data_IF_046734640681
#
_entry.id   IF_046734640681
#
_cell.length_a   1.000
_cell.length_b   1.000
_cell.length_c   1.000
_cell.angle_alpha   90.00
_cell.angle_beta   90.00
_cell.angle_gamma   90.00
#
_symmetry.space_group_name_H-M   'P 1'
#
loop_
_entity.id
_entity.type
_entity.pdbx_description
1 polymer ?
#
# COMPACT_ATOMS: atom_id res chain seq x y z
N UNK A 1 23.24 -52.27 16.21
CA UNK A 1 23.17 -50.75 15.70
C UNK A 1 21.44 -50.13 15.94
N UNK A 2 21.23 -49.77 17.09
CA UNK A 2 19.93 -49.23 16.76
C UNK A 2 19.31 -47.50 16.73
N UNK A 3 18.49 -47.46 15.99
CA UNK A 3 18.51 -46.42 15.59
C UNK A 3 17.63 -45.31 16.23
N UNK A 4 18.27 -44.41 17.01
CA UNK A 4 17.29 -43.18 17.85
C UNK A 4 16.25 -42.99 17.24
N UNK A 5 15.19 -42.65 17.33
CA UNK A 5 13.36 -42.18 17.03
C UNK A 5 13.97 -40.44 17.51
N UNK A 6 13.28 -39.66 16.78
CA UNK A 6 13.00 -38.10 16.93
C UNK A 6 11.59 -38.15 17.94
N UNK A 7 12.19 -37.36 19.22
CA UNK A 7 10.67 -37.58 20.22
C UNK A 7 10.04 -36.03 19.45
N UNK A 8 8.91 -36.15 20.21
CA UNK A 8 7.59 -34.92 19.31
C UNK A 8 7.90 -34.38 19.78
N UNK A 9 7.95 -33.04 18.56
CA UNK A 9 8.15 -31.46 18.55
C UNK A 9 7.07 -30.63 19.14
N UNK A 10 6.98 -30.26 20.83
CA UNK A 10 6.29 -29.79 21.28
C UNK A 10 5.75 -28.28 20.27
N UNK A 11 4.70 -28.39 19.95
CA UNK A 11 3.67 -27.36 19.84
C UNK A 11 3.57 -25.95 20.86
N UNK A 12 4.37 -24.89 20.69
CA UNK A 12 4.34 -23.88 21.31
C UNK A 12 3.00 -23.06 21.41
N UNK A 13 1.75 -23.61 22.07
CA UNK A 13 0.78 -22.66 21.70
C UNK A 13 0.84 -21.27 22.08
N UNK A 14 1.21 -20.30 21.07
CA UNK A 14 0.99 -19.15 21.10
C UNK A 14 -0.36 -18.00 21.46
N UNK A 15 -0.63 -18.44 23.15
CA UNK A 15 -2.03 -17.90 23.30
C UNK A 15 -1.98 -16.46 23.37
N UNK A 16 -2.76 -16.17 21.87
CA UNK A 16 -3.33 -14.56 21.56
C UNK A 16 -4.05 -14.31 22.70
N UNK A 17 -4.22 -13.59 23.68
CA UNK A 17 -4.58 -12.84 25.08
C UNK A 17 -5.17 -11.56 23.90
N UNK A 18 -6.34 -12.35 23.61
CA UNK A 18 -7.64 -10.98 22.91
C UNK A 18 -7.51 -10.16 24.40
N UNK A 19 -7.28 -8.69 24.53
CA UNK A 19 -7.41 -7.91 25.47
C UNK A 19 -8.93 -7.49 25.47
N UNK A 20 -9.84 -8.18 26.09
CA UNK A 20 -11.52 -7.72 25.95
C UNK A 20 -11.51 -6.46 26.33
N UNK A 21 -11.88 -5.63 25.43
CA UNK A 21 -12.61 -3.73 25.90
C UNK A 21 -14.02 -4.40 26.50
N UNK A 22 -13.59 -4.24 28.09
CA UNK A 22 -15.04 -4.24 28.71
C UNK A 22 -15.74 -3.01 28.52
N UNK A 23 -17.05 -2.67 27.35
CA UNK A 23 -17.72 -1.24 27.79
C UNK A 23 -18.31 -1.48 28.73
N UNK A 24 -17.90 -0.75 29.91
CA UNK A 24 -18.27 -0.58 31.12
C UNK A 24 -19.74 0.95 30.84
N UNK A 25 -21.15 -0.22 31.80
CA UNK A 25 -22.94 0.40 31.02
C UNK A 25 -22.90 1.58 31.95
N UNK A 26 -21.40 2.20 33.46
CA UNK A 26 -21.81 3.42 34.32
C UNK A 26 -20.79 4.37 33.53
N UNK A 27 -21.62 5.63 33.11
CA UNK A 27 -21.26 6.90 32.61
C UNK A 27 -20.68 7.38 34.02
N UNK A 28 -19.44 8.23 33.77
CA UNK A 28 -18.52 8.63 34.29
C UNK A 28 -16.88 8.14 35.39
N UNK A 29 -16.26 7.54 34.65
CA UNK A 29 -14.71 7.83 34.71
C UNK A 29 -14.59 9.02 34.80
N UNK A 30 -14.23 9.67 35.97
CA UNK A 30 -13.74 11.11 36.18
C UNK A 30 -12.04 10.22 36.29
N UNK A 31 -11.48 10.02 34.66
CA UNK A 31 -9.95 10.06 34.73
C UNK A 31 -9.31 11.82 34.75
N UNK A 32 -8.70 12.14 36.20
CA UNK A 32 -7.46 12.73 35.89
C UNK A 32 -7.21 13.09 34.99
N UNK A 33 -7.38 14.25 34.38
CA UNK A 33 -7.50 14.82 33.18
C UNK A 33 -6.10 16.20 33.62
N UNK A 34 -4.49 15.12 33.79
CA UNK A 34 -3.74 15.47 33.27
C UNK A 34 -3.48 15.86 31.73
N UNK A 35 -4.18 16.89 31.74
CA UNK A 35 -4.26 17.67 30.03
C UNK A 35 -2.69 18.09 29.85
N UNK A 36 -2.20 17.05 29.21
CA UNK A 36 -1.03 17.29 28.74
C UNK A 36 -1.18 18.16 27.24
N UNK A 37 -1.05 19.18 27.58
CA UNK A 37 -0.64 20.72 26.92
C UNK A 37 0.45 20.52 26.26
N UNK A 38 1.04 19.45 25.14
CA UNK A 38 1.57 19.10 24.32
C UNK A 38 1.23 19.24 22.69
N UNK A 39 2.01 20.33 22.08
CA UNK A 39 2.01 20.94 21.08
C UNK A 39 0.87 21.56 20.32
N UNK A 40 0.49 23.04 20.21
CA UNK A 40 0.01 23.51 19.34
C UNK A 40 0.13 23.35 17.72
N UNK A 41 0.68 22.42 17.36
CA UNK A 41 1.25 21.82 16.15
C UNK A 41 0.33 20.77 15.39
N UNK A 42 -0.32 19.91 16.08
CA UNK A 42 -1.15 18.76 15.37
C UNK A 42 -3.20 18.80 16.08
N UNK A 43 -3.29 19.69 16.55
CA UNK A 43 -5.27 20.55 16.57
C UNK A 43 -5.28 20.89 15.52
N UNK A 44 -4.01 21.94 14.98
CA UNK A 44 -4.58 22.89 13.85
C UNK A 44 -4.75 21.75 12.45
N UNK A 45 -4.08 20.63 12.64
CA UNK A 45 -3.60 19.09 11.47
C UNK A 45 -5.36 18.60 11.47
N UNK A 46 -5.38 18.51 13.01
CA UNK A 46 -6.53 17.81 13.00
C UNK A 46 -7.97 18.40 12.84
N UNK A 47 -8.17 19.36 13.14
CA UNK A 47 -9.27 20.88 12.80
C UNK A 47 -9.03 20.96 11.01
N UNK A 48 -8.37 21.18 10.10
CA UNK A 48 -8.15 21.16 8.99
C UNK A 48 -8.21 19.92 8.22
N UNK A 49 -7.99 18.69 8.78
CA UNK A 49 -8.18 17.57 7.64
C UNK A 49 -9.91 17.07 8.25
N UNK A 50 -10.30 17.22 9.34
CA UNK A 50 -12.25 16.93 9.13
C UNK A 50 -13.03 17.94 8.41
N UNK A 51 -12.74 19.48 8.35
CA UNK A 51 -13.10 20.38 7.53
C UNK A 51 -12.92 19.65 5.59
N UNK A 52 -11.28 19.18 5.46
CA UNK A 52 -11.42 19.43 4.50
C UNK A 52 -12.09 17.95 3.38
N UNK A 53 -12.55 16.94 4.42
CA UNK A 53 -13.16 15.86 3.65
C UNK A 53 -14.28 16.32 2.98
N UNK A 54 -15.18 17.22 3.11
CA UNK A 54 -16.41 17.55 2.70
C UNK A 54 -16.21 18.39 1.59
N UNK A 55 -15.13 19.39 1.10
CA UNK A 55 -14.76 19.90 -0.25
C UNK A 55 -13.92 18.72 -1.12
N UNK A 56 -14.33 18.87 -2.32
CA UNK A 56 -13.67 17.59 -3.41
C UNK A 56 -12.14 17.79 -3.61
N UNK A 57 -11.89 16.87 -2.70
CA UNK A 57 -10.00 16.77 -2.12
C UNK A 57 -9.85 15.97 -3.66
N UNK A 58 -9.03 16.77 -4.25
CA UNK A 58 -7.85 15.85 -5.32
C UNK A 58 -7.46 14.47 -4.39
N UNK A 59 -7.73 13.27 -5.37
CA UNK A 59 -7.23 12.27 -4.63
C UNK A 59 -5.66 11.50 -4.45
N UNK A 60 -4.37 12.78 -4.61
CA UNK A 60 -3.09 12.59 -4.53
C UNK A 60 -3.25 13.53 -3.32
N UNK A 61 -3.68 14.84 -3.04
CA UNK A 61 -3.72 15.34 -1.99
C UNK A 61 -4.52 15.04 -0.95
N UNK A 62 -5.36 14.28 -1.06
CA UNK A 62 -5.84 13.36 0.17
C UNK A 62 -4.93 12.04 0.31
N UNK A 63 -4.15 11.77 -0.20
CA UNK A 63 -2.94 10.22 -0.04
C UNK A 63 -1.86 10.87 0.64
N UNK A 64 -1.49 12.68 0.27
CA UNK A 64 -0.30 13.12 0.87
C UNK A 64 -0.95 13.45 2.70
N UNK A 65 -1.90 14.03 2.50
CA UNK A 65 -2.54 14.35 3.70
C UNK A 65 -2.51 12.85 4.81
N UNK A 66 -3.40 12.03 4.25
CA UNK A 66 -3.17 10.26 5.00
C UNK A 66 -1.74 10.50 5.33
N UNK A 67 -0.28 10.26 4.15
CA UNK A 67 0.50 10.21 4.81
C UNK A 67 1.29 11.17 5.83
N UNK A 68 1.05 12.27 5.52
CA UNK A 68 1.19 13.05 7.04
C UNK A 68 0.71 13.00 8.33
N UNK A 69 -0.90 12.43 8.04
CA UNK A 69 -1.20 11.94 9.63
C UNK A 69 -0.75 10.61 10.11
N UNK A 70 -0.55 9.31 9.04
CA UNK A 70 0.27 8.47 10.04
C UNK A 70 1.70 8.64 10.37
N UNK A 71 1.92 9.67 9.42
CA UNK A 71 3.76 9.95 10.19
C UNK A 71 3.67 10.75 11.44
N UNK A 72 2.71 11.90 11.46
CA UNK A 72 2.32 12.04 13.03
C UNK A 72 1.80 11.54 13.93
N UNK A 73 1.11 10.00 13.68
CA UNK A 73 0.53 8.98 14.51
C UNK A 73 2.17 8.41 14.97
N UNK A 74 2.78 8.12 13.91
CA UNK A 74 4.00 7.18 14.37
C UNK A 74 4.67 7.87 15.33
N UNK A 75 4.97 9.08 14.98
CA UNK A 75 6.07 10.27 15.46
C UNK A 75 5.34 10.04 17.51
N UNK A 76 4.33 10.44 17.69
CA UNK A 76 3.20 10.60 19.11
C UNK A 76 3.51 8.83 19.41
N UNK A 77 3.60 7.71 18.44
CA UNK A 77 3.77 6.47 19.04
C UNK A 77 5.16 6.14 19.50
N UNK A 78 6.10 7.14 19.68
CA UNK A 78 7.28 6.83 20.03
C UNK A 78 8.25 6.54 18.98
N UNK A 79 7.70 6.84 18.03
CA UNK A 79 8.72 6.40 16.12
C UNK A 79 8.98 5.20 16.59
N UNK A 80 8.26 4.20 16.29
CA UNK A 80 8.27 2.52 16.45
C UNK A 80 9.49 2.43 15.06
N UNK A 81 10.76 1.68 15.17
CA UNK A 81 11.60 1.25 14.16
C UNK A 81 10.41 0.80 12.53
N UNK A 82 10.65 0.77 11.99
CA UNK A 82 9.84 0.47 10.42
C UNK A 82 10.05 -1.42 10.56
N UNK A 83 11.11 -1.57 10.80
CA UNK A 83 11.05 -3.40 10.34
C UNK A 83 10.60 -3.84 11.31
N UNK A 84 10.18 -3.32 12.90
CA UNK A 84 9.16 -3.82 13.96
C UNK A 84 7.68 -3.88 13.49
N UNK A 85 7.77 -2.23 13.31
CA UNK A 85 6.14 -1.97 12.86
C UNK A 85 5.66 -3.13 11.62
N UNK A 86 6.43 -3.01 10.81
CA UNK A 86 6.12 -4.67 9.34
C UNK A 86 5.70 -5.65 9.92
N UNK A 87 6.85 -6.09 10.54
CA UNK A 87 6.54 -7.07 11.52
C UNK A 87 5.28 -7.25 12.46
N UNK A 88 4.84 -6.39 12.92
CA UNK A 88 3.43 -6.04 13.61
C UNK A 88 2.47 -6.47 13.10
N UNK A 89 2.42 -5.47 11.68
CA UNK A 89 1.44 -5.55 10.87
C UNK A 89 1.17 -6.66 9.79
N UNK A 90 2.26 -7.54 9.93
CA UNK A 90 1.87 -8.66 8.73
C UNK A 90 2.58 -7.95 6.97
N UNK A 91 3.52 -6.66 6.99
CA UNK A 91 3.53 -5.77 5.74
C UNK A 91 5.06 -5.89 5.45
N UNK A 92 5.37 -5.85 4.22
CA UNK A 92 7.03 -5.55 4.17
C UNK A 92 7.25 -4.57 4.27
N UNK A 93 8.42 -4.14 5.01
CA UNK A 93 8.85 -2.59 5.46
C UNK A 93 9.11 -1.49 4.19
N UNK A 94 9.36 -2.04 2.70
CA UNK A 94 9.37 -1.52 1.40
C UNK A 94 8.15 -1.22 1.46
N UNK A 95 6.24 -1.96 1.68
CA UNK A 95 5.49 -1.27 1.56
C UNK A 95 4.79 0.04 2.64
N UNK A 96 5.32 -0.36 3.97
CA UNK A 96 5.28 0.49 4.58
C UNK A 96 5.73 1.81 4.60
N UNK A 97 7.33 1.56 3.80
CA UNK A 97 7.97 2.90 3.77
C UNK A 97 7.17 3.99 2.50
N UNK A 98 6.45 3.58 1.63
CA UNK A 98 5.63 4.17 0.45
C UNK A 98 4.55 4.33 0.83
N UNK A 99 3.86 3.93 1.95
CA UNK A 99 2.77 4.07 2.59
C UNK A 99 2.44 5.32 2.91
N UNK A 100 3.88 5.04 4.26
CA UNK A 100 3.98 6.36 5.04
C UNK A 100 4.54 7.55 4.03
N UNK A 101 5.18 7.67 2.81
CA UNK A 101 5.36 8.95 2.04
C UNK A 101 4.66 9.02 1.06
N UNK A 102 3.41 8.95 1.29
CA UNK A 102 2.20 9.08 0.34
C UNK A 102 2.51 8.26 -0.84
N UNK A 103 3.45 7.53 -1.49
CA UNK A 103 3.60 6.68 -2.61
C UNK A 103 2.53 6.06 -3.16
N UNK A 104 1.77 5.27 -2.13
CA UNK A 104 1.01 4.10 -2.24
C UNK A 104 -0.24 4.07 -1.55
N UNK A 105 -1.24 4.38 -1.62
CA UNK A 105 -2.60 4.18 -0.67
C UNK A 105 -2.67 2.82 0.05
N UNK A 106 -2.95 2.86 0.94
CA UNK A 106 -3.21 1.68 1.81
C UNK A 106 -4.44 0.79 1.78
N UNK A 107 -4.73 -0.36 1.76
CA UNK A 107 -5.28 -0.78 1.98
C UNK A 107 -6.28 -0.73 3.26
N UNK A 108 -7.60 -0.77 3.48
CA UNK A 108 -8.02 -0.31 4.77
C UNK A 108 -7.49 -1.57 6.06
N UNK A 109 -7.71 -2.81 5.65
CA UNK A 109 -7.03 -3.68 6.46
C UNK A 109 -5.22 -3.05 7.08
N UNK A 110 -4.64 -2.79 6.44
CA UNK A 110 -3.74 -2.04 7.00
C UNK A 110 -3.94 -1.01 7.67
N UNK A 111 -4.98 0.06 6.89
CA UNK A 111 -4.87 1.30 8.10
C UNK A 111 -5.26 0.85 9.62
N UNK A 112 -6.21 -0.13 9.48
CA UNK A 112 -6.66 -0.83 10.75
C UNK A 112 -6.10 -1.40 11.92
N UNK A 113 -4.65 -2.07 10.98
CA UNK A 113 -3.85 -2.46 11.81
C UNK A 113 -2.75 -1.39 12.49
N UNK A 114 -2.66 -0.74 11.67
CA UNK A 114 -1.35 0.44 11.93
C UNK A 114 -1.82 1.29 13.22
N UNK A 115 -3.35 1.70 13.08
CA UNK A 115 -4.27 2.23 13.98
C UNK A 115 -4.38 1.43 15.50
N UNK A 116 -4.38 0.14 15.37
CA UNK A 116 -4.20 -0.48 17.06
C UNK A 116 -2.64 -0.56 17.08
N UNK A 117 -1.78 -0.74 16.21
CA UNK A 117 -0.26 -0.67 16.66
C UNK A 117 0.15 1.10 17.06
N UNK A 118 -0.60 1.95 16.73
CA UNK A 118 0.14 2.85 16.83
C UNK A 118 -0.98 3.42 18.38
N UNK A 119 -1.73 3.01 18.75
CA UNK A 119 -2.80 3.20 19.80
C UNK A 119 -3.73 4.37 19.76
N UNK A 120 -3.80 4.55 18.05
CA UNK A 120 -4.83 5.78 17.52
C UNK A 120 -5.83 5.27 18.30
N UNK A 121 -6.57 6.67 18.49
CA UNK A 121 -8.63 6.53 19.14
C UNK A 121 -9.42 6.38 17.83
N UNK A 122 -10.13 5.73 18.23
CA UNK A 122 -11.62 5.01 17.29
C UNK A 122 -11.91 6.81 17.12
N UNK A 123 -12.45 7.82 17.31
CA UNK A 123 -12.77 8.73 16.99
C UNK A 123 -11.71 9.05 15.87
N UNK A 124 -10.75 9.17 16.20
CA UNK A 124 -9.72 9.89 14.94
C UNK A 124 -9.47 9.31 14.23
N UNK A 125 -9.74 7.77 14.30
CA UNK A 125 -9.49 6.82 13.19
C UNK A 125 -10.69 7.02 12.15
N UNK A 126 -11.90 7.08 12.67
CA UNK A 126 -12.95 7.19 12.10
C UNK A 126 -13.44 8.32 11.35
N UNK A 127 -12.89 9.57 11.98
CA UNK A 127 -13.45 11.14 11.46
C UNK A 127 -11.81 11.53 10.63
N UNK A 128 -10.90 10.62 10.72
CA UNK A 128 -9.77 11.56 10.22
C UNK A 128 -9.15 10.60 8.78
N UNK A 129 -9.38 9.11 9.33
CA UNK A 129 -7.92 8.23 8.35
C UNK A 129 -8.71 8.04 7.59
N UNK A 130 -10.10 7.18 8.05
CA UNK A 130 -11.37 6.34 7.33
C UNK A 130 -11.79 7.70 6.02
N UNK A 131 -12.32 9.02 6.11
CA UNK A 131 -12.72 9.87 5.27
C UNK A 131 -11.15 10.54 3.61
N UNK A 132 -9.80 10.79 4.63
CA UNK A 132 -8.66 10.62 4.03
C UNK A 132 -8.21 9.75 2.86
N UNK A 133 -8.62 8.09 4.18
CA UNK A 133 -8.56 6.81 2.88
C UNK A 133 -9.67 6.43 1.53
N UNK A 134 -10.46 6.96 1.88
CA UNK A 134 -11.92 6.72 0.70
C UNK A 134 -11.35 7.91 -0.34
N UNK A 135 -11.59 9.06 0.35
CA UNK A 135 -11.22 10.38 -1.25
C UNK A 135 -9.68 9.93 -1.62
N UNK A 136 -8.35 8.97 -1.11
CA UNK A 136 -7.04 8.59 -1.66
C UNK A 136 -7.43 7.50 -2.47
N UNK A 137 -8.17 6.54 -1.93
CA UNK A 137 -8.23 5.07 -2.62
C UNK A 137 -9.76 5.78 -3.97
N UNK A 138 -10.43 6.73 -4.28
CA UNK A 138 -11.27 6.84 -5.10
C UNK A 138 -10.16 6.73 -6.35
N UNK A 139 -10.68 5.81 -7.30
CA UNK A 139 -9.58 5.21 -8.27
C UNK A 139 -9.40 7.08 -9.35
N UNK A 140 -8.41 7.29 -9.00
CA UNK A 140 -8.33 8.67 -10.29
C UNK A 140 -8.36 7.77 -11.45
N UNK A 141 -9.85 8.01 -12.15
CA UNK A 141 -9.87 8.31 -13.64
C UNK A 141 -7.90 8.63 -14.26
N UNK A 142 -7.19 7.57 -13.45
CA UNK A 142 -5.78 7.70 -14.61
C UNK A 142 -6.89 7.75 -16.12
N UNK A 143 -6.69 8.90 -16.49
CA UNK A 143 -7.16 8.84 -18.12
C UNK A 143 -5.69 8.48 -18.43
N UNK A 144 -5.84 7.32 -18.39
CA UNK A 144 -5.02 5.97 -19.18
C UNK A 144 -5.16 6.61 -20.74
N UNK A 145 -4.40 7.43 -21.11
CA UNK A 145 -3.85 8.19 -22.58
C UNK A 145 -3.22 6.35 -23.01
N UNK A 146 -4.30 5.58 -22.68
CA UNK A 146 -3.93 4.53 -23.97
C UNK A 146 -4.59 4.88 -24.97
N UNK A 147 -4.07 5.63 -25.59
CA UNK A 147 -4.73 5.97 -26.84
C UNK A 147 -4.48 5.38 -28.00
N UNK A 148 -5.86 4.23 -28.18
CA UNK A 148 -5.79 3.47 -29.06
C UNK A 148 -4.92 2.72 -29.90
N UNK A 149 -5.17 1.59 -29.40
CA UNK A 149 -4.31 -0.01 -29.76
C UNK A 149 -5.98 -0.80 -30.14
N UNK A 150 -6.57 -0.90 -31.26
CA UNK A 150 -7.60 -1.51 -31.74
C UNK A 150 -7.76 -2.79 -30.98
N UNK A 151 -8.78 -3.09 -29.90
CA UNK A 151 -8.86 -4.35 -29.51
C UNK A 151 -9.04 -5.30 -30.55
N UNK A 152 -8.04 -6.39 -30.81
CA UNK A 152 -8.44 -7.20 -31.79
C UNK A 152 -9.19 -8.31 -31.10
N UNK A 153 -9.94 -9.34 -31.74
CA UNK A 153 -10.85 -10.32 -31.72
C UNK A 153 -10.48 -10.77 -30.28
N UNK A 154 -11.66 -11.57 -29.48
CA UNK A 154 -11.38 -11.95 -28.13
C UNK A 154 -10.72 -13.34 -28.65
N UNK A 155 -9.47 -13.14 -27.75
CA UNK A 155 -9.22 -14.82 -27.71
C UNK A 155 -7.53 -14.79 -28.27
N UNK A 156 -7.04 -13.62 -29.60
CA UNK A 156 -5.12 -13.63 -29.38
C UNK A 156 -4.84 -12.95 -28.58
N UNK A 157 -3.64 -13.09 -27.95
CA UNK A 157 -2.79 -11.86 -27.24
C UNK A 157 -2.85 -10.94 -27.56
N UNK A 158 -3.21 -10.06 -27.53
CA UNK A 158 -2.54 -8.70 -27.97
C UNK A 158 -1.74 -8.10 -28.02
N UNK A 159 -1.01 -8.85 -29.43
CA UNK A 159 0.51 -8.39 -29.50
C UNK A 159 1.04 -8.27 -30.86
N UNK A 160 2.49 -8.47 -31.73
CA UNK A 160 2.49 -8.50 -32.79
C UNK A 160 4.12 -9.03 -32.99
N UNK A 161 4.38 -9.95 -33.78
CA UNK A 161 5.78 -10.42 -34.19
C UNK A 161 6.81 -9.13 -34.27
N UNK A 162 8.00 -8.67 -33.61
CA UNK A 162 9.03 -7.68 -34.11
C UNK A 162 9.48 -8.32 -35.14
N UNK A 163 9.28 -7.50 -36.68
CA UNK A 163 9.76 -8.23 -37.25
C UNK A 163 12.11 -7.65 -37.23
N UNK A 164 12.22 -6.93 -36.50
CA UNK A 164 13.47 -6.20 -36.17
C UNK A 164 13.85 -7.75 -35.44
N UNK A 165 13.76 -8.26 -34.45
CA UNK A 165 14.20 -9.48 -34.02
C UNK A 165 13.50 -10.95 -33.31
N UNK A 166 11.89 -10.78 -34.03
CA UNK A 166 11.14 -11.87 -34.39
C UNK A 166 10.36 -12.44 -32.73
N UNK A 167 10.61 -11.61 -31.99
CA UNK A 167 9.76 -11.37 -30.00
C UNK A 167 8.33 -11.12 -30.51
N UNK A 168 7.50 -12.10 -30.12
CA UNK A 168 6.08 -11.41 -29.06
C UNK A 168 5.70 -10.15 -28.45
N UNK A 169 5.79 -9.09 -29.39
CA UNK A 169 5.27 -7.73 -28.23
C UNK A 169 3.89 -7.23 -27.99
N UNK A 170 3.91 -7.56 -26.67
CA UNK A 170 2.37 -7.16 -26.18
C UNK A 170 2.38 -5.47 -26.00
N UNK A 171 3.68 -4.64 -25.75
CA UNK A 171 4.08 -3.24 -25.47
C UNK A 171 5.13 -2.40 -26.72
N UNK A 172 4.62 -2.32 -27.22
CA UNK A 172 5.31 -1.48 -27.95
C UNK A 172 6.37 -0.73 -27.94
N UNK A 173 6.09 0.56 -27.06
CA UNK A 173 7.07 1.45 -26.89
C UNK A 173 8.10 1.41 -26.01
N UNK A 174 7.68 -0.20 -24.76
CA UNK A 174 8.70 -0.87 -23.77
C UNK A 174 9.68 -1.84 -24.74
N UNK A 175 9.14 -2.35 -26.06
CA UNK A 175 10.17 -3.16 -27.01
C UNK A 175 10.85 -1.99 -27.58
N UNK A 176 10.41 -0.86 -28.08
CA UNK A 176 11.50 0.06 -28.55
C UNK A 176 12.54 0.27 -28.30
N UNK A 177 11.82 1.24 -26.76
CA UNK A 177 12.92 1.71 -25.81
C UNK A 177 13.63 0.48 -25.47
N UNK A 178 13.47 -0.75 -25.25
CA UNK A 178 14.85 -2.18 -25.48
C UNK A 178 15.71 -2.03 -26.01
N UNK A 179 15.10 -2.25 -27.41
CA UNK A 179 15.77 -2.05 -28.81
C UNK A 179 17.02 -0.92 -28.97
N UNK A 180 16.32 0.21 -28.71
CA UNK A 180 17.42 1.52 -28.37
C UNK A 180 18.42 1.49 -26.98
N UNK A 181 18.07 0.86 -26.06
CA UNK A 181 19.07 0.42 -25.23
C UNK A 181 20.95 0.21 -25.94
N UNK A 182 21.43 0.70 -25.44
CA UNK A 182 23.70 0.68 -26.03
C UNK A 182 23.61 -0.68 -25.03
N UNK A 183 23.31 -1.04 -24.31
CA UNK A 183 23.86 -2.12 -23.26
C UNK A 183 23.23 -3.68 -24.10
N UNK A 184 22.45 -3.59 -24.99
CA UNK A 184 21.46 -4.73 -24.61
C UNK A 184 22.26 -6.21 -25.51
N UNK A 185 23.26 -5.37 -26.72
CA UNK A 185 24.58 -6.57 -26.83
C UNK A 185 23.76 -6.91 -28.52
N UNK A 186 22.33 -6.79 -28.60
CA UNK A 186 21.85 -7.78 -29.42
C UNK A 186 22.59 -7.42 -31.38
N UNK A 187 23.49 -7.90 -31.52
CA UNK A 187 24.11 -8.52 -32.32
C UNK A 187 23.36 -9.12 -33.75
N UNK A 188 22.60 -8.41 -34.46
CA UNK A 188 21.31 -8.95 -35.46
C UNK A 188 21.53 -10.23 -36.22
N UNK A 189 20.94 -11.04 -35.04
CA UNK A 189 20.96 -12.30 -35.98
C UNK A 189 19.85 -12.16 -37.14
N UNK A 190 20.48 -12.97 -38.22
CA UNK A 190 19.53 -12.80 -39.80
C UNK A 190 18.42 -13.76 -39.33
N UNK A 191 17.18 -13.00 -39.64
CA UNK A 191 15.64 -13.11 -39.59
C UNK A 191 15.65 -14.25 -40.71
N UNK A 192 15.68 -15.89 -39.79
CA UNK A 192 15.10 -16.88 -41.06
C UNK A 192 13.70 -16.50 -41.51
N UNK A 193 12.91 -16.18 -42.93
CA UNK A 193 11.88 -16.24 -43.16
C UNK A 193 10.83 -17.26 -42.97
N UNK A 194 9.72 -16.63 -41.96
CA UNK A 194 9.03 -17.97 -41.66
C UNK A 194 8.59 -18.50 -42.68
N UNK A 195 8.54 -19.82 -43.54
CA UNK A 195 7.63 -20.38 -44.54
C UNK A 195 6.55 -20.14 -44.08
N UNK A 196 5.21 -19.60 -44.92
CA UNK A 196 4.19 -19.64 -45.23
C UNK A 196 3.60 -21.31 -44.26
N UNK A 197 2.40 -21.30 -43.17
CA UNK A 197 1.59 -22.20 -43.34
C UNK A 197 0.86 -22.37 -44.34
N UNK A 198 0.26 -23.45 -44.75
CA UNK A 198 -0.67 -24.25 -46.28
C UNK A 198 -1.59 -24.34 -44.82
#
# INVERSE_FOLDING_TARGET
MKAAMPGPRRSVGHASKRRGWEYGADGVASRDSTVYVFNGGVEKVQLMAAAAAEEVLDPETARQQLSEVLTAARVTAGKPKLARLARDVGYSESMLSRVLNGHLAPSRELLDRLAEHMDVDTRTFTSVWVPLWEAASRKTEQKSDNTGLQAGPPGAPNGFECPACGSWVTNPKRHIEWHMAPDTGWQGGSVTPLRPVQ
#
